data_IF_523660170157
#
_entry.id   IF_523660170157
#
_cell.length_a   1.000
_cell.length_b   1.000
_cell.length_c   1.000
_cell.angle_alpha   90.00
_cell.angle_beta   90.00
_cell.angle_gamma   90.00
#
_symmetry.space_group_name_H-M   'P 1'
#
loop_
_entity.id
_entity.type
_entity.pdbx_description
1 polymer ?
#
# COMPACT_ATOMS: atom_id res chain seq x y z
N UNK A 1 -19.66 -27.61 -62.13
CA UNK A 1 -20.68 -27.32 -61.27
C UNK A 1 -20.12 -27.90 -59.50
N UNK A 2 -20.29 -27.17 -59.03
CA UNK A 2 -19.72 -27.39 -57.62
C UNK A 2 -19.75 -28.00 -56.21
N UNK A 3 -18.52 -28.62 -56.07
CA UNK A 3 -18.81 -29.33 -54.86
C UNK A 3 -19.13 -28.54 -53.81
N UNK A 4 -19.93 -29.23 -52.65
CA UNK A 4 -20.10 -29.33 -51.14
C UNK A 4 -19.04 -28.65 -50.72
N UNK A 5 -19.16 -27.32 -49.99
CA UNK A 5 -17.81 -27.35 -48.77
C UNK A 5 -18.89 -26.63 -47.76
N UNK A 6 -19.34 -27.99 -46.74
CA UNK A 6 -19.98 -27.52 -45.47
C UNK A 6 -19.14 -26.57 -44.86
N UNK A 7 -19.50 -25.23 -45.03
CA UNK A 7 -18.84 -23.99 -43.37
C UNK A 7 -19.62 -24.47 -42.05
N UNK A 8 -18.88 -24.86 -41.50
CA UNK A 8 -18.84 -25.32 -39.79
C UNK A 8 -19.59 -23.93 -39.41
N UNK A 9 -20.59 -23.84 -39.02
CA UNK A 9 -21.35 -22.67 -37.78
C UNK A 9 -20.72 -22.82 -36.31
N UNK A 10 -19.00 -22.21 -36.54
CA UNK A 10 -18.43 -22.07 -35.16
C UNK A 10 -19.57 -20.74 -34.69
N UNK A 11 -20.16 -21.66 -33.19
CA UNK A 11 -20.97 -20.48 -32.34
C UNK A 11 -19.88 -19.44 -31.84
N UNK A 12 -20.40 -18.16 -32.26
CA UNK A 12 -20.11 -17.21 -31.32
C UNK A 12 -20.43 -16.97 -29.89
N UNK A 13 -19.79 -17.56 -29.66
CA UNK A 13 -20.38 -17.46 -27.79
C UNK A 13 -19.33 -16.57 -26.93
N UNK A 14 -18.74 -15.97 -26.81
CA UNK A 14 -18.27 -15.04 -25.78
C UNK A 14 -18.36 -13.38 -26.00
N UNK A 15 -19.19 -12.94 -25.72
CA UNK A 15 -19.73 -11.38 -26.52
C UNK A 15 -19.91 -10.57 -25.11
N UNK A 16 -18.84 -10.06 -24.57
CA UNK A 16 -18.62 -9.05 -23.41
C UNK A 16 -19.06 -9.61 -21.60
N UNK A 17 -17.84 -9.81 -21.14
CA UNK A 17 -17.83 -9.68 -19.53
C UNK A 17 -17.23 -8.30 -19.26
N UNK A 18 -18.49 -7.90 -19.19
CA UNK A 18 -18.52 -6.45 -18.04
C UNK A 18 -17.69 -6.51 -16.81
N UNK A 19 -16.73 -5.50 -16.57
CA UNK A 19 -16.28 -5.53 -15.71
C UNK A 19 -16.72 -5.36 -13.93
N UNK A 20 -16.13 -6.57 -13.14
CA UNK A 20 -16.72 -6.97 -12.13
C UNK A 20 -16.40 -6.06 -10.98
N UNK A 21 -17.23 -5.28 -10.43
CA UNK A 21 -17.04 -4.63 -9.27
C UNK A 21 -17.35 -5.69 -7.99
N UNK A 22 -16.51 -6.07 -6.78
CA UNK A 22 -16.54 -6.44 -5.62
C UNK A 22 -17.17 -5.43 -4.44
N UNK A 23 -18.10 -5.45 -4.00
CA UNK A 23 -18.16 -3.94 -2.98
C UNK A 23 -18.31 -4.98 -1.67
N UNK A 24 -17.46 -4.35 -0.37
CA UNK A 24 -17.46 -5.01 0.78
C UNK A 24 -18.00 -4.23 1.53
N UNK A 25 -18.67 -4.15 2.65
CA UNK A 25 -20.04 -3.28 3.60
C UNK A 25 -19.76 -3.70 4.86
N UNK A 26 -19.20 -2.78 5.48
CA UNK A 26 -18.94 -2.75 7.07
C UNK A 26 -19.03 -1.96 8.19
N UNK A 27 -20.12 -2.63 9.02
CA UNK A 27 -20.60 -1.82 10.02
C UNK A 27 -19.94 -2.03 11.83
N UNK A 28 -18.71 -2.94 11.78
CA UNK A 28 -17.84 -2.78 12.60
C UNK A 28 -16.63 -2.60 13.26
N UNK A 29 -16.51 -1.34 12.34
CA UNK A 29 -15.55 -0.27 11.89
C UNK A 29 -16.18 0.83 12.80
N UNK A 30 -14.88 1.61 13.67
CA UNK A 30 -15.32 3.07 13.99
C UNK A 30 -14.33 3.58 13.24
N UNK A 31 -15.34 4.80 12.59
CA UNK A 31 -14.63 6.10 12.25
C UNK A 31 -14.35 6.87 13.55
N UNK A 32 -13.06 8.02 13.52
CA UNK A 32 -12.26 8.03 14.37
C UNK A 32 -12.81 9.72 13.94
N UNK A 33 -12.11 9.81 12.50
CA UNK A 33 -12.05 10.76 11.62
C UNK A 33 -13.24 10.96 10.85
N UNK A 34 -13.38 12.85 10.78
CA UNK A 34 -14.62 12.86 9.83
C UNK A 34 -13.91 12.61 8.68
N UNK A 35 -15.03 12.17 7.30
CA UNK A 35 -14.73 11.94 5.84
C UNK A 35 -13.72 12.82 5.31
N UNK A 36 -13.34 12.53 4.30
CA UNK A 36 -12.37 13.75 3.38
C UNK A 36 -13.49 13.60 2.26
N UNK A 37 -13.69 14.21 1.44
CA UNK A 37 -14.12 14.64 -0.01
C UNK A 37 -13.00 14.56 -0.27
N UNK A 38 -13.24 13.73 -1.29
CA UNK A 38 -11.43 13.60 -2.52
C UNK A 38 -12.58 13.24 -4.12
N UNK A 39 -11.88 14.04 -4.90
CA UNK A 39 -12.22 14.28 -5.86
C UNK A 39 -11.87 12.28 -6.93
N UNK A 40 -12.41 11.54 -7.13
CA UNK A 40 -11.95 10.43 -8.22
C UNK A 40 -10.97 10.82 -9.53
N UNK A 41 -10.48 10.24 -9.30
CA UNK A 41 -9.79 10.16 -10.57
C UNK A 41 -10.07 9.23 -11.89
N UNK A 42 -10.66 10.51 -12.95
CA UNK A 42 -11.05 9.63 -13.98
C UNK A 42 -10.32 10.35 -15.16
N UNK A 43 -9.94 9.54 -15.28
CA UNK A 43 -8.25 10.11 -17.01
C UNK A 43 -9.43 9.93 -18.10
N UNK A 44 -10.53 9.62 -18.20
CA UNK A 44 -11.29 9.26 -19.39
C UNK A 44 -12.26 10.70 -19.97
N UNK A 45 -12.36 10.44 -20.88
CA UNK A 45 -12.96 11.81 -22.07
C UNK A 45 -14.18 12.32 -21.43
N UNK A 46 -14.65 11.30 -21.10
CA UNK A 46 -16.40 11.61 -20.44
C UNK A 46 -16.49 11.78 -18.92
N UNK A 47 -15.32 13.20 -18.80
CA UNK A 47 -15.46 13.29 -17.29
C UNK A 47 -16.46 14.46 -17.00
N UNK A 48 -17.40 14.15 -16.32
CA UNK A 48 -18.57 15.53 -16.06
C UNK A 48 -17.82 16.86 -15.61
N UNK A 49 -18.50 17.52 -16.08
CA UNK A 49 -18.13 19.07 -15.39
C UNK A 49 -17.57 19.52 -13.82
N UNK A 50 -18.30 18.78 -13.37
CA UNK A 50 -18.50 19.28 -11.97
C UNK A 50 -17.24 18.07 -11.18
N UNK A 51 -16.89 17.21 -12.21
CA UNK A 51 -15.86 16.09 -11.42
C UNK A 51 -16.68 15.15 -11.27
N UNK A 52 -16.41 13.70 -9.88
CA UNK A 52 -16.70 13.04 -9.51
C UNK A 52 -16.26 12.57 -8.12
N UNK A 53 -16.42 13.25 -7.41
CA UNK A 53 -16.23 12.99 -5.71
C UNK A 53 -17.01 11.96 -4.83
N UNK A 54 -15.74 11.53 -4.01
CA UNK A 54 -16.53 10.47 -3.18
C UNK A 54 -16.11 10.80 -1.48
N UNK A 55 -16.32 10.16 -1.10
CA UNK A 55 -16.22 10.65 0.60
C UNK A 55 -15.41 8.95 1.21
N UNK A 56 -14.01 9.57 1.32
CA UNK A 56 -13.02 8.76 1.83
C UNK A 56 -13.04 9.04 3.14
N UNK A 57 -12.24 7.95 3.86
CA UNK A 57 -11.45 8.08 5.17
C UNK A 57 -10.13 9.34 4.59
N UNK A 58 -9.74 9.78 5.59
CA UNK A 58 -8.89 10.41 6.37
C UNK A 58 -7.55 9.77 6.43
N UNK A 59 -6.61 10.78 5.82
CA UNK A 59 -5.34 9.39 5.57
C UNK A 59 -4.84 9.00 7.07
N UNK A 60 -4.91 9.36 7.94
CA UNK A 60 -4.74 9.09 9.43
C UNK A 60 -5.89 7.60 9.77
N UNK A 61 -6.76 8.32 9.42
CA UNK A 61 -7.75 6.85 9.82
C UNK A 61 -7.67 5.84 9.08
N UNK A 62 -7.32 5.38 7.42
CA UNK A 62 -6.95 4.42 6.65
C UNK A 62 -5.56 3.80 7.45
N UNK A 63 -4.58 4.74 7.75
CA UNK A 63 -3.35 4.28 8.04
C UNK A 63 -3.11 3.31 9.56
N UNK A 64 -3.90 4.15 10.46
CA UNK A 64 -4.26 3.83 11.93
C UNK A 64 -5.14 2.73 12.12
N UNK A 65 -6.18 2.71 11.04
CA UNK A 65 -6.65 0.74 10.21
C UNK A 65 -5.39 -0.22 10.01
N UNK A 66 -4.56 -0.11 9.06
CA UNK A 66 -3.88 -0.70 8.68
C UNK A 66 -3.00 -0.93 9.49
N UNK A 67 -2.48 -0.32 10.20
CA UNK A 67 -1.62 -0.31 11.79
C UNK A 67 -2.41 -1.35 12.45
N UNK A 68 -3.30 -1.38 12.78
CA UNK A 68 -4.09 -2.29 13.87
C UNK A 68 -4.39 -3.26 13.23
N UNK A 69 -4.69 -3.12 11.66
CA UNK A 69 -5.26 -4.59 10.80
C UNK A 69 -3.97 -5.30 11.38
N UNK A 70 -2.89 -4.67 10.72
CA UNK A 70 -1.30 -5.78 10.93
C UNK A 70 -0.85 -6.42 12.11
N UNK A 71 -1.45 -5.13 13.26
CA UNK A 71 -0.78 -5.92 14.64
C UNK A 71 -2.04 -6.85 15.44
N UNK A 72 -3.30 -7.09 14.66
CA UNK A 72 -3.91 -8.10 14.86
C UNK A 72 -4.21 -9.63 14.09
N UNK A 73 -4.09 -9.16 12.63
CA UNK A 73 -3.56 -10.84 11.91
C UNK A 73 -2.19 -10.60 11.43
N UNK A 74 -1.04 -10.06 11.42
CA UNK A 74 -0.02 -9.44 10.23
C UNK A 74 -0.03 -10.38 9.55
N UNK A 75 -0.78 -9.59 8.04
CA UNK A 75 -0.72 -10.16 6.89
C UNK A 75 0.13 -9.63 6.02
N UNK A 76 0.70 -9.93 4.86
CA UNK A 76 1.19 -9.22 3.58
C UNK A 76 0.92 -7.83 3.21
N UNK A 77 -0.40 -8.22 3.02
CA UNK A 77 -0.92 -6.98 2.56
C UNK A 77 -1.29 -5.34 3.37
N UNK A 78 -1.70 -5.84 4.40
CA UNK A 78 -1.45 -4.76 5.64
C UNK A 78 -0.05 -4.80 5.97
N UNK A 79 0.72 -5.38 6.12
CA UNK A 79 2.60 -5.07 5.89
C UNK A 79 2.90 -4.21 4.53
N UNK A 80 2.29 -4.11 3.82
CA UNK A 80 2.38 -3.30 2.19
C UNK A 80 1.77 -2.20 2.49
N UNK A 81 0.60 -1.80 2.57
CA UNK A 81 0.22 -1.05 2.46
C UNK A 81 0.68 -0.14 3.92
N UNK A 82 0.92 -0.37 5.24
CA UNK A 82 1.75 0.60 6.58
C UNK A 82 2.74 0.85 5.37
N UNK A 83 3.60 -0.07 5.18
CA UNK A 83 5.10 0.48 4.97
C UNK A 83 4.93 1.64 3.54
N UNK A 84 4.22 1.49 2.86
CA UNK A 84 4.03 2.58 1.36
C UNK A 84 3.30 3.39 2.05
N UNK A 85 2.04 3.64 3.28
CA UNK A 85 1.52 4.76 3.44
C UNK A 85 2.45 5.29 4.75
N UNK A 86 3.41 4.62 5.32
CA UNK A 86 4.40 5.57 6.13
C UNK A 86 5.89 6.55 4.84
N UNK A 87 6.05 5.63 3.52
CA UNK A 87 6.93 6.08 2.79
C UNK A 87 6.35 7.63 2.04
N UNK A 88 4.90 7.34 2.01
CA UNK A 88 4.76 9.10 1.55
C UNK A 88 5.12 9.99 2.33
N UNK A 89 5.95 10.87 1.84
CA UNK A 89 6.97 11.39 2.92
C UNK A 89 5.83 12.79 2.55
N UNK A 90 5.67 13.26 1.82
CA UNK A 90 4.32 14.30 1.20
C UNK A 90 3.13 14.39 1.98
N UNK A 91 2.87 13.19 2.82
CA UNK A 91 1.43 13.24 2.62
C UNK A 91 1.57 12.74 4.50
N UNK A 92 2.59 12.15 4.86
CA UNK A 92 2.64 11.57 5.69
C UNK A 92 2.26 12.43 7.16
N UNK A 93 0.88 11.58 8.21
CA UNK A 93 0.50 12.65 8.75
C UNK A 93 1.21 13.28 10.28
N UNK A 94 0.65 13.78 11.08
CA UNK A 94 1.12 13.79 12.58
C UNK A 94 1.42 12.27 12.87
N UNK A 95 2.56 12.28 14.11
CA UNK A 95 2.76 10.70 14.32
C UNK A 95 1.12 10.73 15.72
N UNK A 96 1.46 11.91 15.96
CA UNK A 96 0.50 12.35 17.82
C UNK A 96 -1.07 11.68 16.94
N UNK A 97 -1.43 12.59 15.98
CA UNK A 97 -2.47 12.31 15.29
C UNK A 97 -3.01 11.01 15.07
N UNK A 98 -2.10 10.08 13.98
CA UNK A 98 -1.94 8.67 13.50
C UNK A 98 -2.08 7.83 14.98
N UNK A 99 -1.48 7.99 15.63
CA UNK A 99 -1.19 7.59 17.37
C UNK A 99 -2.56 7.54 17.97
N UNK A 100 -3.21 8.80 18.27
CA UNK A 100 -4.14 8.60 18.47
C UNK A 100 -5.55 8.09 17.64
N UNK A 101 -5.41 7.90 16.78
CA UNK A 101 -6.26 7.30 15.76
C UNK A 101 -6.83 6.03 16.13
N UNK A 102 -5.28 5.21 15.86
CA UNK A 102 -5.07 3.75 16.27
C UNK A 102 -5.26 3.49 17.83
N UNK A 103 -4.94 4.21 19.31
CA UNK A 103 -5.46 3.76 19.90
C UNK A 103 -6.86 3.48 20.14
N UNK A 104 -7.36 4.59 19.57
CA UNK A 104 -8.83 4.44 19.81
C UNK A 104 -9.79 3.33 19.19
N UNK A 105 -9.27 2.85 17.53
CA UNK A 105 -9.25 2.06 17.06
C UNK A 105 -8.92 0.42 17.51
N UNK A 106 -7.79 0.38 18.35
CA UNK A 106 -7.33 -0.73 18.92
C UNK A 106 -8.73 -0.99 20.41
N UNK A 107 -9.04 0.28 21.13
CA UNK A 107 -9.39 0.45 22.18
C UNK A 107 -11.00 -0.54 21.78
N UNK A 108 -11.51 -0.02 20.79
CA UNK A 108 -12.88 -0.26 19.97
C UNK A 108 -13.27 -1.52 20.07
N UNK A 109 -11.71 -2.46 18.95
CA UNK A 109 -11.34 -3.97 18.84
C UNK A 109 -11.39 -4.32 20.10
N UNK A 110 -11.12 -4.04 21.09
CA UNK A 110 -10.44 -4.47 22.45
C UNK A 110 -9.25 -5.04 22.39
N UNK A 111 -8.14 -4.59 21.51
CA UNK A 111 -7.32 -5.00 21.48
C UNK A 111 -5.70 -3.81 22.09
N UNK A 112 -4.74 -4.78 22.03
CA UNK A 112 -3.68 -3.81 22.59
C UNK A 112 -3.16 -2.80 21.31
N UNK A 113 -2.71 -1.49 21.82
CA UNK A 113 -1.66 -1.04 20.65
C UNK A 113 -0.51 -1.66 19.89
N UNK A 114 -0.45 -2.20 18.83
CA UNK A 114 0.58 -2.70 18.58
C UNK A 114 1.70 -2.14 18.72
N UNK A 115 3.02 -2.87 18.95
CA UNK A 115 4.23 -2.64 18.72
C UNK A 115 5.13 -3.27 18.25
N UNK A 116 6.59 -3.58 17.72
CA UNK A 116 7.31 -3.95 16.93
C UNK A 116 7.42 -5.36 17.05
N UNK A 117 7.59 -5.42 18.45
CA UNK A 117 8.15 -6.79 19.45
C UNK A 117 7.09 -7.75 19.17
N UNK A 118 5.82 -7.14 18.99
CA UNK A 118 4.48 -8.03 18.84
C UNK A 118 4.55 -8.79 17.91
N UNK A 119 4.94 -8.13 16.73
CA UNK A 119 5.12 -8.89 15.36
C UNK A 119 6.25 -9.83 14.95
N UNK A 120 7.47 -9.73 15.73
CA UNK A 120 8.02 -10.46 15.41
C UNK A 120 8.27 -11.51 15.84
N UNK A 121 7.34 -12.23 16.26
CA UNK A 121 6.66 -13.94 16.47
C UNK A 121 5.99 -14.77 14.97
N UNK A 122 5.78 -13.36 14.19
CA UNK A 122 5.10 -13.85 13.33
C UNK A 122 5.31 -13.67 12.19
N UNK A 123 7.22 -13.25 11.78
CA UNK A 123 7.36 -12.89 10.76
C UNK A 123 7.55 -14.81 9.63
N UNK A 124 7.71 -15.41 10.66
CA UNK A 124 7.79 -16.68 9.76
C UNK A 124 6.68 -16.87 9.00
N UNK A 125 5.34 -16.87 9.08
CA UNK A 125 4.09 -17.20 8.74
C UNK A 125 4.09 -15.99 7.53
N UNK A 126 4.28 -14.59 8.21
CA UNK A 126 3.92 -13.62 6.75
C UNK A 126 4.85 -14.07 5.65
N UNK A 127 6.19 -14.08 6.22
CA UNK A 127 7.16 -14.71 5.00
C UNK A 127 6.45 -15.93 4.16
N UNK A 128 5.72 -16.78 4.54
CA UNK A 128 5.39 -17.89 3.67
C UNK A 128 3.93 -17.32 3.07
N UNK A 129 3.35 -16.46 3.20
CA UNK A 129 2.49 -16.20 2.90
C UNK A 129 2.52 -14.90 2.03
N UNK A 130 3.94 -14.18 1.47
CA UNK A 130 4.00 -13.17 1.32
C UNK A 130 4.21 -12.56 -0.25
N UNK A 131 4.84 -13.98 -1.10
CA UNK A 131 4.22 -14.19 -2.45
C UNK A 131 2.73 -14.99 -3.15
N UNK A 132 2.05 -15.54 -2.47
CA UNK A 132 0.96 -16.20 -2.42
C UNK A 132 -0.47 -14.80 -2.00
N UNK A 133 0.00 -13.71 -1.49
CA UNK A 133 -0.87 -12.83 -1.34
C UNK A 133 -1.05 -11.29 -2.06
N UNK A 134 0.46 -11.26 -2.67
CA UNK A 134 0.70 -9.94 -3.63
C UNK A 134 1.14 -10.53 -4.94
N UNK A 135 2.02 -11.42 -5.03
CA UNK A 135 2.41 -11.85 -6.99
C UNK A 135 1.25 -11.60 -7.67
N UNK A 136 -0.19 -11.52 -7.95
CA UNK A 136 -0.94 -11.28 -8.50
C UNK A 136 -1.56 -10.08 -8.21
N UNK A 137 -1.26 -8.96 -7.54
CA UNK A 137 -1.66 -8.04 -7.03
C UNK A 137 -0.88 -6.66 -7.69
N UNK A 138 0.51 -7.49 -7.53
CA UNK A 138 1.91 -6.23 -7.91
C UNK A 138 2.52 -6.23 -9.68
N UNK A 139 3.00 -5.79 -9.87
CA UNK A 139 3.60 -5.72 -11.31
C UNK A 139 4.67 -6.74 -11.36
N UNK A 140 6.10 -6.35 -9.60
CA UNK A 140 6.51 -7.26 -9.38
C UNK A 140 6.89 -7.07 -8.28
N UNK A 141 6.89 -8.40 -7.46
CA UNK A 141 6.77 -8.35 -6.12
C UNK A 141 7.77 -8.22 -5.52
N UNK A 142 8.22 -7.35 -4.73
CA UNK A 142 8.86 -6.51 -3.47
C UNK A 142 9.66 -7.61 -2.73
N UNK A 143 10.91 -7.27 -2.35
CA UNK A 143 11.82 -8.28 -1.42
C UNK A 143 11.01 -8.54 -0.16
N UNK A 144 10.24 -9.42 0.54
CA UNK A 144 10.11 -9.02 2.17
C UNK A 144 10.42 -7.87 3.07
N UNK A 145 11.72 -8.52 3.08
CA UNK A 145 12.79 -8.04 3.71
C UNK A 145 12.80 -6.13 4.14
N UNK A 146 12.81 -5.67 2.50
CA UNK A 146 12.71 -4.27 2.42
C UNK A 146 11.36 -3.71 3.07
N UNK A 147 10.13 -4.50 3.33
CA UNK A 147 9.34 -4.03 4.17
C UNK A 147 9.04 -4.33 5.64
N UNK A 148 9.72 -5.29 5.66
CA UNK A 148 10.16 -5.86 6.92
C UNK A 148 10.82 -5.06 8.48
N UNK A 149 12.04 -4.63 7.31
CA UNK A 149 12.81 -3.80 8.09
C UNK A 149 12.96 -2.26 8.17
N UNK A 150 11.58 -2.04 7.39
CA UNK A 150 11.34 -0.75 7.88
C UNK A 150 10.18 0.07 9.13
N UNK A 151 10.12 -1.51 9.45
CA UNK A 151 8.81 -1.44 10.86
C UNK A 151 9.45 -0.84 11.92
N UNK A 152 10.96 -1.23 12.20
CA UNK A 152 11.14 -0.29 13.55
C UNK A 152 11.16 0.88 13.18
N UNK A 153 12.11 1.87 12.29
CA UNK A 153 11.47 3.11 11.72
C UNK A 153 10.18 3.68 12.22
N UNK A 154 9.30 2.97 11.66
CA UNK A 154 7.95 3.62 11.41
C UNK A 154 7.45 3.55 13.22
N UNK A 155 7.32 2.21 14.06
CA UNK A 155 7.50 2.09 14.90
C UNK A 155 7.71 3.12 16.08
N UNK A 156 8.90 3.40 16.02
CA UNK A 156 9.88 4.08 16.48
C UNK A 156 9.23 5.27 16.33
N UNK A 157 8.93 5.96 15.13
CA UNK A 157 8.63 7.57 14.91
C UNK A 157 6.99 7.72 15.63
N UNK A 158 6.33 6.90 14.54
CA UNK A 158 4.92 7.07 16.09
C UNK A 158 4.80 7.04 17.42
N UNK A 159 5.66 6.33 18.60
CA UNK A 159 5.75 6.30 19.85
C UNK A 159 6.26 7.00 20.39
N UNK A 160 7.71 7.49 19.53
CA UNK A 160 8.80 8.51 20.61
C UNK A 160 8.31 10.01 20.16
N UNK A 161 7.53 10.46 18.74
CA UNK A 161 7.74 11.20 18.19
C UNK A 161 9.29 11.79 17.74
N UNK A 162 10.07 10.76 17.15
CA UNK A 162 11.41 11.21 17.04
C UNK A 162 11.66 11.39 15.33
N UNK A 163 12.20 12.54 15.23
CA UNK A 163 11.88 12.86 14.02
C UNK A 163 12.29 11.93 12.84
N UNK A 164 11.74 11.92 11.61
CA UNK A 164 11.76 11.15 10.42
C UNK A 164 12.94 11.69 9.97
N UNK A 165 13.98 10.56 9.23
CA UNK A 165 14.95 11.13 8.70
C UNK A 165 14.27 12.19 7.24
N UNK A 166 14.78 13.38 7.30
CA UNK A 166 14.32 14.50 6.43
C UNK A 166 15.29 14.15 5.20
N UNK A 167 14.98 13.06 4.41
CA UNK A 167 16.48 12.97 3.41
C UNK A 167 16.01 14.42 2.17
N UNK A 168 17.31 14.96 1.70
CA UNK A 168 17.31 15.68 1.00
C UNK A 168 16.79 15.52 -0.64
N UNK A 169 15.79 16.87 -0.76
CA UNK A 169 15.60 16.71 -2.68
C UNK A 169 16.52 16.81 -3.74
N UNK A 170 16.61 15.73 -4.66
CA UNK A 170 17.39 16.06 -5.27
C UNK A 170 16.99 17.45 -6.40
N UNK A 171 17.66 18.75 -5.76
CA UNK A 171 18.03 20.27 -6.31
C UNK A 171 19.09 20.31 -7.84
N UNK A 172 18.70 19.78 -8.60
CA UNK A 172 19.91 19.99 -9.72
C UNK A 172 20.15 21.30 -11.39
N UNK A 173 18.37 20.88 -10.91
CA UNK A 173 17.71 21.99 -12.19
C UNK A 173 17.42 23.19 -11.78
N UNK A 174 17.99 24.47 -12.07
CA UNK A 174 17.48 25.47 -12.29
C UNK A 174 16.31 25.88 -12.93
N UNK A 175 15.31 26.62 -12.28
CA UNK A 175 14.24 26.81 -12.97
C UNK A 175 13.04 25.21 -13.01
N UNK A 176 13.71 24.04 -12.99
CA UNK A 176 12.65 23.01 -12.81
C UNK A 176 11.49 22.42 -11.61
N UNK A 177 10.42 22.60 -11.81
CA UNK A 177 8.94 22.34 -11.26
C UNK A 177 9.09 20.94 -10.93
N UNK A 178 8.90 20.36 -9.57
CA UNK A 178 8.24 19.09 -9.22
C UNK A 178 6.72 18.77 -9.84
N UNK A 179 7.04 17.57 -10.65
CA UNK A 179 5.95 17.13 -11.56
C UNK A 179 5.01 16.52 -10.78
N UNK A 180 3.96 16.53 -9.30
CA UNK A 180 3.15 15.81 -8.55
C UNK A 180 2.08 15.34 -9.26
N UNK A 181 1.46 16.07 -10.53
CA UNK A 181 0.41 15.64 -11.08
C UNK A 181 0.30 13.66 -11.41
N UNK A 182 -0.72 13.07 -11.76
CA UNK A 182 -0.73 11.45 -11.99
C UNK A 182 -0.76 11.48 -13.90
N UNK A 183 -1.22 12.60 -13.99
CA UNK A 183 -1.21 12.89 -15.87
C UNK A 183 -0.71 13.80 -16.17
N UNK A 184 -0.08 13.28 -16.90
CA UNK A 184 1.37 14.09 -18.28
C UNK A 184 -0.37 14.15 -19.15
N UNK A 185 0.86 15.41 -19.81
CA UNK A 185 -0.21 15.74 -21.16
C UNK A 185 -0.42 14.92 -22.36
N UNK A 186 -1.13 14.89 -23.02
CA UNK A 186 -1.27 14.35 -24.64
C UNK A 186 -0.45 14.33 -25.02
N UNK A 187 0.56 15.57 -25.23
CA UNK A 187 1.76 15.43 -26.30
C UNK A 187 2.77 14.31 -26.01
N UNK A 188 2.48 13.41 -24.66
CA UNK A 188 3.70 12.90 -24.37
C UNK A 188 3.01 10.96 -24.59
N UNK A 189 3.89 10.30 -25.48
CA UNK A 189 3.80 9.10 -25.88
C UNK A 189 2.99 8.38 -25.32
N UNK A 190 1.58 7.52 -25.83
CA UNK A 190 1.02 6.73 -24.22
C UNK A 190 2.25 5.70 -24.12
N UNK A 191 2.99 4.89 -24.40
CA UNK A 191 4.09 3.91 -24.15
C UNK A 191 5.03 4.29 -23.30
N UNK A 192 5.77 6.06 -23.10
CA UNK A 192 5.87 6.98 -22.22
C UNK A 192 5.26 6.90 -21.12
N UNK A 193 4.04 7.08 -21.36
CA UNK A 193 3.15 7.08 -19.89
C UNK A 193 2.96 5.85 -19.54
N UNK A 194 2.74 4.42 -20.07
CA UNK A 194 2.97 3.30 -19.06
C UNK A 194 3.72 3.50 -18.77
N UNK A 195 5.37 3.56 -18.95
CA UNK A 195 6.41 3.23 -18.51
C UNK A 195 6.95 4.32 -17.27
N UNK A 196 5.84 5.27 -17.15
CA UNK A 196 6.72 6.16 -16.00
C UNK A 196 5.19 5.62 -14.64
N UNK A 197 4.62 4.72 -15.33
CA UNK A 197 3.50 4.09 -14.09
C UNK A 197 4.69 3.07 -13.61
N UNK A 198 5.48 2.47 -14.34
CA UNK A 198 6.40 1.15 -13.93
C UNK A 198 7.00 1.38 -13.34
N UNK A 199 8.03 3.27 -13.42
CA UNK A 199 8.79 3.61 -12.95
C UNK A 199 8.30 4.09 -11.67
N UNK A 200 7.38 4.86 -11.23
CA UNK A 200 6.42 5.24 -10.35
C UNK A 200 6.09 4.35 -9.23
N UNK A 201 5.51 2.88 -9.86
CA UNK A 201 5.85 1.93 -9.19
C UNK A 201 7.01 1.21 -8.50
N UNK A 202 7.88 1.41 -9.14
CA UNK A 202 9.79 0.90 -8.88
C UNK A 202 9.83 1.47 -7.78
N UNK A 203 9.99 3.23 -8.07
CA UNK A 203 9.93 4.37 -6.86
C UNK A 203 9.04 4.27 -5.60
N UNK A 204 7.81 4.31 -5.64
CA UNK A 204 7.17 3.49 -4.15
C UNK A 204 8.22 2.66 -3.62
N UNK A 205 7.93 1.60 -4.44
CA UNK A 205 8.71 0.22 -3.58
C UNK A 205 10.36 -0.09 -3.41
N UNK A 206 11.00 1.37 -3.90
CA UNK A 206 12.61 1.40 -3.99
C UNK A 206 13.14 0.27 -4.87
N UNK A 207 12.26 0.16 -5.57
CA UNK A 207 13.30 -1.00 -6.60
C UNK A 207 14.04 -0.43 -7.75
N UNK A 208 15.05 -0.67 -8.28
CA UNK A 208 16.16 -0.14 -9.36
C UNK A 208 15.33 -0.85 -10.24
N UNK A 209 15.06 0.30 -11.58
CA UNK A 209 14.50 0.06 -13.17
C UNK A 209 15.38 0.43 -14.10
N UNK A 210 15.24 -1.38 -14.65
CA UNK A 210 16.37 -0.96 -16.06
C UNK A 210 15.49 -0.16 -17.21
N UNK A 211 16.04 0.77 -17.82
CA UNK A 211 15.90 2.15 -18.23
C UNK A 211 16.66 2.08 -19.63
N UNK A 212 15.87 1.43 -21.12
CA UNK A 212 16.35 1.35 -22.08
C UNK A 212 15.56 3.02 -23.03
N UNK A 213 17.28 3.58 -23.23
CA UNK A 213 17.01 4.93 -23.67
C UNK A 213 18.60 5.42 -24.60
N UNK A 214 18.35 5.63 -25.78
CA UNK A 214 19.50 5.88 -26.36
C UNK A 214 20.03 5.26 -27.00
N UNK A 215 19.29 3.56 -27.22
CA UNK A 215 19.60 3.00 -27.77
C UNK A 215 20.61 1.39 -26.96
N UNK A 216 21.02 2.28 -25.48
CA UNK A 216 21.02 1.42 -24.47
C UNK A 216 20.72 0.88 -23.29
N UNK A 217 20.45 0.08 -22.53
CA UNK A 217 19.97 -0.40 -21.11
C UNK A 217 20.52 0.04 -19.93
N UNK A 218 20.26 1.21 -18.73
CA UNK A 218 21.11 1.01 -17.86
C UNK A 218 20.21 0.85 -16.54
N UNK A 219 20.25 0.75 -15.40
CA UNK A 219 19.65 0.24 -13.94
C UNK A 219 20.09 1.92 -13.40
N UNK A 220 18.92 2.08 -12.77
CA UNK A 220 18.67 3.21 -12.08
C UNK A 220 17.64 3.75 -11.05
N UNK A 221 18.01 3.99 -10.06
CA UNK A 221 17.17 4.51 -8.76
C UNK A 221 16.39 5.85 -9.25
N UNK A 222 15.08 5.53 -9.42
CA UNK A 222 14.18 6.45 -9.49
C UNK A 222 14.15 7.08 -8.48
N UNK A 223 14.19 8.74 -8.84
CA UNK A 223 13.92 9.63 -7.09
C UNK A 223 12.68 10.95 -7.52
N UNK A 224 12.81 11.60 -8.96
CA UNK A 224 12.01 12.58 -9.38
C UNK A 224 11.13 12.71 -10.48
N UNK A 225 10.12 13.17 -10.67
CA UNK A 225 9.79 13.50 -11.91
C UNK A 225 9.46 15.37 -11.99
N UNK A 226 10.23 16.18 -13.17
CA UNK A 226 10.16 17.30 -12.94
C UNK A 226 9.66 17.94 -14.73
N UNK A 227 9.34 19.70 -14.51
CA UNK A 227 9.07 19.90 -15.86
C UNK A 227 10.54 21.09 -15.98
N UNK A 228 10.63 21.27 -16.86
CA UNK A 228 11.55 22.08 -18.02
C UNK A 228 11.29 23.30 -17.60
N UNK A 229 11.47 24.98 -17.74
CA UNK A 229 11.30 25.68 -18.07
C UNK A 229 10.75 25.83 -19.52
N UNK A 230 11.45 25.01 -20.54
CA UNK A 230 11.07 24.52 -21.86
C UNK A 230 10.07 23.40 -22.35
N UNK A 231 9.45 23.49 -21.16
CA UNK A 231 8.11 22.55 -20.72
C UNK A 231 7.88 21.17 -21.02
N UNK A 232 9.75 20.73 -21.02
CA UNK A 232 9.86 19.38 -20.83
C UNK A 232 9.89 18.74 -19.70
N UNK A 233 9.30 16.81 -20.03
CA UNK A 233 9.34 16.58 -18.73
C UNK A 233 10.62 15.44 -18.48
N UNK A 234 10.91 15.55 -17.71
CA UNK A 234 12.25 15.35 -17.26
C UNK A 234 12.27 14.05 -16.22
N UNK A 235 12.78 13.05 -15.97
CA UNK A 235 13.07 11.96 -15.09
C UNK A 235 14.83 11.98 -14.04
N UNK A 236 14.23 12.59 -12.83
CA UNK A 236 15.44 12.76 -12.40
C UNK A 236 15.77 11.47 -11.86
N UNK A 237 17.23 10.63 -11.55
CA UNK A 237 17.10 9.12 -11.05
C UNK A 237 18.82 9.02 -10.96
N UNK A 238 19.32 8.03 -10.40
CA UNK A 238 20.58 8.20 -9.74
C UNK A 238 21.19 6.70 -10.81
N UNK A 239 22.55 6.52 -11.11
CA UNK A 239 22.93 5.51 -12.09
C UNK A 239 23.00 4.55 -10.50
N UNK A 240 22.23 3.13 -10.73
CA UNK A 240 23.00 2.13 -9.86
C UNK A 240 24.44 1.46 -9.41
N UNK A 241 25.03 1.62 -10.27
CA UNK A 241 26.72 1.32 -10.51
C UNK A 241 27.45 2.33 -9.96
N UNK A 242 27.39 3.71 -10.49
CA UNK A 242 27.73 4.34 -10.47
C UNK A 242 27.78 5.68 -9.18
N UNK A 243 26.15 5.18 -8.64
CA UNK A 243 25.62 7.09 -7.93
C UNK A 243 25.63 7.90 -8.37
N UNK A 244 25.45 8.07 -9.98
CA UNK A 244 26.23 9.86 -10.51
C UNK A 244 24.60 10.08 -10.85
N UNK A 245 24.14 11.21 -10.62
CA UNK A 245 22.73 12.13 -11.02
C UNK A 245 22.59 12.09 -12.60
N UNK A 246 21.43 11.30 -13.53
CA UNK A 246 21.08 11.46 -14.03
C UNK A 246 19.76 11.53 -14.88
N UNK A 247 19.81 13.27 -15.90
CA UNK A 247 18.32 13.27 -16.05
C UNK A 247 17.54 12.83 -17.41
N UNK A 248 16.44 12.05 -17.57
CA UNK A 248 16.24 11.51 -18.51
C UNK A 248 14.82 12.06 -19.10
N UNK A 249 14.67 12.22 -20.64
CA UNK A 249 13.73 12.88 -21.04
C UNK A 249 12.58 11.96 -21.44
N UNK A 250 11.44 12.28 -20.72
CA UNK A 250 10.60 11.19 -20.60
C UNK A 250 9.57 10.68 -22.28
N UNK A 251 9.85 11.84 -23.10
CA UNK A 251 9.21 11.50 -24.58
C UNK A 251 10.73 10.72 -24.94
N UNK A 252 11.65 10.59 -24.43
CA UNK A 252 12.68 9.88 -25.21
C UNK A 252 13.10 8.25 -24.53
N UNK A 253 11.85 7.96 -23.72
CA UNK A 253 12.56 6.42 -22.98
C UNK A 253 11.41 5.30 -23.81
N UNK A 254 12.27 4.39 -24.74
CA UNK A 254 12.18 3.21 -24.69
C UNK A 254 11.57 2.65 -24.34
N UNK A 255 11.94 2.28 -23.47
CA UNK A 255 11.48 1.35 -22.20
C UNK A 255 11.78 1.47 -20.95
N UNK A 256 11.08 0.70 -19.93
CA UNK A 256 11.08 0.43 -18.76
C UNK A 256 10.77 -0.93 -17.90
N UNK A 257 11.83 -1.18 -17.32
CA UNK A 257 11.31 -2.64 -16.12
C UNK A 257 11.55 -2.61 -15.44
N UNK A 258 10.93 -2.94 -14.32
CA UNK A 258 11.02 -2.97 -13.00
C UNK A 258 12.14 -4.16 -12.11
N UNK A 259 12.79 -4.17 -12.01
CA UNK A 259 13.71 -5.13 -11.26
C UNK A 259 13.64 -5.56 -10.05
N UNK A 260 14.04 -6.67 -9.56
CA UNK A 260 14.00 -6.95 -8.18
C UNK A 260 15.16 -6.50 -6.82
N UNK A 261 15.63 -5.60 -7.96
CA UNK A 261 17.21 -4.95 -7.05
C UNK A 261 16.70 -3.89 -6.08
N UNK A 262 16.78 -3.90 -4.84
CA UNK A 262 16.30 -2.97 -3.75
C UNK A 262 17.75 -1.49 -3.71
N UNK A 263 17.02 -0.02 -3.61
CA UNK A 263 18.16 0.69 -3.45
C UNK A 263 17.50 1.31 -1.84
N UNK A 264 18.84 1.35 -1.23
CA UNK A 264 18.59 2.05 0.05
C UNK A 264 18.61 4.24 -0.64
N UNK A 265 17.13 4.11 -0.37
CA UNK A 265 17.12 5.98 -0.89
C UNK A 265 18.31 6.89 -0.04
N UNK A 266 19.07 7.94 -1.20
CA UNK A 266 19.82 8.78 -0.28
C UNK A 266 19.36 10.36 -0.66
N UNK A 267 18.03 9.81 -1.12
CA UNK A 267 17.05 11.72 -1.57
C UNK A 267 15.72 10.94 -1.58
N UNK A 268 15.38 11.90 -1.34
CA UNK A 268 13.92 12.06 -0.96
C UNK A 268 12.99 11.10 -2.48
N UNK A 269 11.91 10.28 -2.51
CA UNK A 269 11.63 9.84 -3.86
C UNK A 269 10.14 10.43 -3.80
N UNK A 270 10.25 11.61 -5.08
CA UNK A 270 9.05 12.22 -4.93
C UNK A 270 8.07 12.21 -6.37
N UNK A 271 8.46 11.10 -6.79
CA UNK A 271 8.02 10.03 -7.81
C UNK A 271 6.47 9.46 -7.22
N UNK A 272 6.05 9.85 -6.73
CA UNK A 272 4.86 9.51 -5.96
C UNK A 272 3.71 9.95 -6.78
N UNK A 273 2.81 9.34 -7.61
CA UNK A 273 1.41 9.54 -8.34
C UNK A 273 0.55 9.96 -7.70
N UNK A 274 0.41 10.21 -6.45
CA UNK A 274 -0.86 11.64 -5.48
C UNK A 274 -0.65 12.76 -5.36
N UNK A 275 0.43 13.57 -5.68
CA UNK A 275 0.97 14.91 -5.30
C UNK A 275 0.48 15.00 -4.02
N UNK A 276 0.51 15.89 -3.70
CA UNK A 276 0.66 16.72 -2.30
C UNK A 276 -0.77 16.08 -2.00
N UNK A 277 -1.61 14.96 -1.05
CA UNK A 277 -2.69 14.92 -0.49
C UNK A 277 -2.50 16.43 0.65
N UNK A 278 -3.82 16.88 0.20
CA UNK A 278 -4.29 17.96 1.09
C UNK A 278 -4.49 17.21 2.31
N UNK A 279 -3.67 18.04 3.14
CA UNK A 279 -3.98 17.16 5.03
C UNK A 279 -5.04 18.32 4.98
N UNK A 280 -6.04 18.23 5.54
CA UNK A 280 -7.07 19.63 6.59
C UNK A 280 -5.88 19.51 7.33
N UNK A 281 -5.62 21.11 7.34
CA UNK A 281 -5.23 20.95 9.03
C UNK A 281 -6.04 20.32 10.37
N UNK A 282 -5.12 19.56 10.78
CA UNK A 282 -5.77 19.06 11.95
C UNK A 282 -6.31 20.56 13.01
N UNK A 283 -7.46 21.01 13.01
CA UNK A 283 -7.74 21.72 14.16
C UNK A 283 -7.89 21.15 15.12
N UNK A 284 -6.99 20.86 16.08
CA UNK A 284 -7.07 20.41 17.67
C UNK A 284 -8.67 20.67 18.00
N UNK A 285 -9.24 19.65 18.13
CA UNK A 285 -10.80 19.71 18.45
C UNK A 285 -10.53 19.82 19.88
N UNK A 286 -11.87 20.97 20.36
CA UNK A 286 -11.60 21.35 21.84
C UNK A 286 -12.02 19.99 22.72
N UNK A 287 -11.22 19.32 23.65
CA UNK A 287 -11.83 18.30 24.48
C UNK A 287 -12.87 17.99 25.19
N UNK A 288 -14.05 17.70 24.37
CA UNK A 288 -15.31 17.55 24.51
C UNK A 288 -15.10 16.97 25.66
N UNK A 289 -16.37 17.26 27.01
CA UNK A 289 -16.59 16.42 28.13
C UNK A 289 -16.65 15.30 28.16
N UNK A 290 -15.73 14.27 29.20
CA UNK A 290 -15.82 12.91 28.91
C UNK A 290 -17.11 12.53 29.87
N UNK A 291 -17.89 11.90 29.18
CA UNK A 291 -19.43 11.63 29.18
C UNK A 291 -19.22 9.98 30.04
N UNK A 292 -19.04 10.10 31.41
CA UNK A 292 -18.87 8.79 32.01
C UNK A 292 -20.32 8.10 31.99
N UNK A 293 -20.24 7.36 30.86
CA UNK A 293 -21.43 6.01 30.45
C UNK A 293 -21.03 5.04 31.52
N UNK A 294 -21.95 4.78 32.15
CA UNK A 294 -21.87 3.63 33.33
C UNK A 294 -22.57 2.34 32.44
N UNK A 295 -20.91 1.50 32.15
CA UNK A 295 -21.13 0.39 31.24
C UNK A 295 -21.73 -0.73 32.08
N UNK A 296 -22.72 -0.89 31.11
CA UNK A 296 -23.78 -2.63 31.67
C UNK A 296 -22.81 -3.79 31.12
N UNK A 297 -22.04 -4.32 32.06
CA UNK A 297 -21.22 -5.05 31.79
C UNK A 297 -22.16 -6.45 31.35
N UNK A 298 -22.44 -7.09 30.35
CA UNK A 298 -22.81 -7.94 29.39
C UNK A 298 -21.50 -8.69 29.29
N UNK A 299 -21.51 -9.93 29.86
CA UNK A 299 -20.78 -10.66 29.38
C UNK A 299 -20.51 -11.79 28.32
N UNK A 300 -20.35 -11.16 27.09
CA UNK A 300 -20.38 -11.91 26.38
C UNK A 300 -19.13 -10.77 24.89
N UNK A 301 -18.21 -11.27 24.82
CA UNK A 301 -16.68 -10.69 24.87
C UNK A 301 -15.95 -11.45 23.41
N UNK A 302 -15.79 -10.65 22.21
CA UNK A 302 -15.89 -11.40 20.92
C UNK A 302 -14.97 -12.80 20.81
N UNK A 303 -15.46 -13.55 19.94
CA UNK A 303 -14.86 -14.90 19.60
C UNK A 303 -13.87 -15.22 18.78
N UNK A 304 -12.46 -14.74 19.00
CA UNK A 304 -11.48 -14.84 17.39
C UNK A 304 -11.54 -16.48 17.19
N UNK A 305 -11.35 -17.05 15.84
CA UNK A 305 -11.45 -17.88 15.41
C UNK A 305 -10.02 -17.79 14.63
N UNK A 306 -8.99 -18.45 14.69
CA UNK A 306 -7.75 -19.04 14.46
C UNK A 306 -7.87 -20.11 13.17
N UNK A 307 -7.02 -20.24 12.53
CA UNK A 307 -7.06 -21.28 11.36
C UNK A 307 -5.66 -21.73 11.22
N UNK A 308 -4.61 -23.27 11.73
CA UNK A 308 -3.67 -23.30 11.65
C UNK A 308 -3.31 -23.75 10.30
N UNK A 309 -1.86 -22.98 10.28
CA UNK A 309 -1.07 -22.65 8.89
C UNK A 309 -0.59 -23.92 8.40
N UNK A 310 -0.25 -25.03 8.74
CA UNK A 310 -0.05 -26.38 8.84
C UNK A 310 -1.11 -27.12 8.29
N UNK A 311 -2.47 -27.64 9.38
CA UNK A 311 -2.98 -28.45 9.01
C UNK A 311 -4.18 -28.02 8.71
N UNK A 312 -4.78 -26.57 8.66
CA UNK A 312 -6.08 -25.57 8.21
C UNK A 312 -6.81 -25.98 9.14
N UNK A 313 -6.74 -26.69 10.38
CA UNK A 313 -8.20 -26.84 11.32
C UNK A 313 -8.08 -25.72 12.01
N UNK A 314 -9.64 -24.98 12.96
CA UNK A 314 -10.16 -23.77 13.30
C UNK A 314 -10.19 -24.24 14.64
N UNK A 315 -9.65 -22.97 15.03
CA UNK A 315 -9.77 -23.09 16.82
C UNK A 315 -10.39 -21.53 17.33
N UNK A 316 -11.21 -21.36 18.21
CA UNK A 316 -11.48 -20.37 18.63
C UNK A 316 -11.29 -20.37 19.82
N UNK A 317 -11.09 -18.94 20.05
CA UNK A 317 -10.19 -18.14 21.03
C UNK A 317 -10.50 -16.79 21.73
N UNK A 318 -10.92 -16.59 23.19
CA UNK A 318 -11.74 -15.67 23.84
C UNK A 318 -9.96 -14.24 23.56
N UNK A 319 -8.80 -15.00 23.76
CA UNK A 319 -7.88 -13.35 23.36
C UNK A 319 -7.53 -13.82 22.05
N UNK A 320 -6.81 -12.87 21.54
CA UNK A 320 -6.56 -12.61 20.16
C UNK A 320 -5.01 -12.63 20.16
N UNK A 321 -4.67 -13.59 20.56
CA UNK A 321 -3.52 -14.64 20.09
C UNK A 321 -3.30 -15.80 19.11
N UNK A 322 -2.08 -15.40 18.49
CA UNK A 322 -2.09 -16.43 17.22
C UNK A 322 -1.69 -17.52 17.56
N UNK A 323 -1.09 -17.98 19.19
CA UNK A 323 -0.53 -19.40 19.32
C UNK A 323 -1.99 -20.52 19.33
N UNK A 324 -1.54 -21.69 19.16
CA UNK A 324 -2.24 -23.15 19.51
C UNK A 324 -1.21 -23.88 20.49
N UNK A 325 -2.38 -24.28 20.77
CA UNK A 325 -2.37 -25.49 21.85
C UNK A 325 -1.95 -26.99 20.44
N UNK A 326 -0.61 -27.80 21.55
CA UNK A 326 -0.48 -28.80 20.85
C UNK A 326 -1.61 -29.44 20.12
N UNK A 327 -2.19 -30.01 18.72
CA UNK A 327 -3.32 -30.33 18.78
C UNK A 327 -3.29 -31.48 17.40
N UNK A 328 -4.05 -32.11 17.28
CA UNK A 328 -4.63 -33.40 16.02
C UNK A 328 -4.80 -32.63 14.55
N UNK A 329 -4.31 -33.03 13.41
CA UNK A 329 -4.54 -32.61 12.50
C UNK A 329 -5.70 -33.58 12.13
N UNK A 330 -6.31 -33.12 10.82
CA UNK A 330 -7.50 -34.13 10.25
C UNK A 330 -7.44 -35.61 10.57
N UNK A 331 -5.99 -36.26 9.95
CA UNK A 331 -5.74 -37.67 9.89
C UNK A 331 -5.23 -38.33 11.25
N UNK A 332 -5.64 -37.52 12.41
CA UNK A 332 -5.58 -37.34 13.89
C UNK A 332 -4.09 -37.80 14.31
N UNK A 333 -2.95 -37.71 13.46
CA UNK A 333 -1.81 -37.49 13.51
C UNK A 333 -1.33 -36.41 14.68
N UNK A 334 -0.51 -35.95 15.22
CA UNK A 334 -0.08 -34.83 16.10
C UNK A 334 1.19 -33.83 14.93
N UNK A 335 -0.36 -32.25 15.35
CA UNK A 335 0.32 -31.56 14.41
C UNK A 335 1.80 -30.29 15.14
N UNK A 336 2.42 -30.31 13.97
CA UNK A 336 3.91 -29.64 14.41
C UNK A 336 3.50 -27.99 14.54
N UNK A 337 2.05 -27.62 13.88
CA UNK A 337 1.41 -26.25 13.49
C UNK A 337 1.43 -25.75 15.40
N UNK A 338 2.42 -24.62 15.97
CA UNK A 338 2.14 -24.15 16.59
C UNK A 338 1.57 -22.65 17.14
N UNK A 339 1.19 -22.23 15.18
CA UNK A 339 0.37 -20.52 15.12
C UNK A 339 -0.86 -20.80 14.29
N UNK A 340 -1.69 -20.07 14.44
CA UNK A 340 -2.84 -19.99 13.69
C UNK A 340 -2.70 -18.65 12.89
N UNK A 341 -3.67 -19.00 11.67
CA UNK A 341 -3.98 -17.06 10.64
C UNK A 341 -4.83 -17.44 11.56
N UNK A 342 -5.13 -15.62 11.65
CA UNK A 342 -6.52 -15.10 11.97
C UNK A 342 -7.85 -15.43 11.14
N UNK A 343 -8.74 -15.53 11.16
CA UNK A 343 -9.71 -15.83 9.72
C UNK A 343 -11.23 -14.86 10.05
N UNK A 344 -11.33 -14.73 11.55
CA UNK A 344 -12.56 -13.48 11.64
C UNK A 344 -12.84 -13.34 12.84
N UNK A 345 -13.93 -12.46 13.62
CA UNK A 345 -14.17 -12.16 14.91
C UNK A 345 -15.66 -12.60 14.67
N UNK A 346 -15.91 -13.20 16.00
CA UNK A 346 -17.41 -13.28 16.29
C UNK A 346 -17.61 -12.69 17.23
N UNK A 347 -19.19 -11.97 17.20
CA UNK A 347 -19.24 -11.09 18.06
C UNK A 347 -20.62 -11.80 18.79
#
# INVERSE_FOLDING_TARGET
>A
MPRQNRIPRAGVTDFWRWPKIKLDLTADERLILPSVRREVFHPYSDRPEGGIWANCYAYEEAFGEKLRALGERTRPRDLYDVVNLYRHTDSRPSATVLLDVLRQKCAYKAIAVPTFQVLVPHRPALEGMWSDMLSHQLPVLPPLNDFWDALPEIFNWMMSGAPVPQRAFIQRGIGEVPVRTRLLPMNIPLRSRSDLEIIRFAAANYLCVDLAYDGSVRRIEPYSLRQTAEGNYVLGALRSDSGEYRSYRVDRIQAATVTSQVFAPRYAVELTSTGPLTVAPSTAMPRLPRIRIAARTRHQGPTYVYRCTVCGRTFNKKRMDGSLNPHKNRRGSPCYGRYGAYVRTKY
#
